data_IF_343096462673
#
_entry.id   IF_343096462673
#
_cell.length_a   1.000
_cell.length_b   1.000
_cell.length_c   1.000
_cell.angle_alpha   90.00
_cell.angle_beta   90.00
_cell.angle_gamma   90.00
#
_symmetry.space_group_name_H-M   'P 1'
#
loop_
_entity.id
_entity.type
_entity.pdbx_description
1 polymer ?
#
# COMPACT_ATOMS: atom_id res chain seq x y z
N UNK A 1 12.79 -2.88 11.37
CA UNK A 1 13.86 -2.39 10.43
C UNK A 1 13.99 -0.76 10.02
N UNK A 2 14.88 -0.03 10.24
CA UNK A 2 15.02 1.25 10.26
C UNK A 2 16.02 1.41 8.51
N UNK A 3 15.78 2.22 7.99
CA UNK A 3 16.50 1.96 6.43
C UNK A 3 18.08 2.56 6.94
N UNK A 4 18.27 3.32 7.97
CA UNK A 4 19.67 3.14 8.65
C UNK A 4 20.69 2.44 9.27
N UNK A 5 19.74 1.02 9.24
CA UNK A 5 20.30 0.35 10.85
C UNK A 5 21.55 -0.92 9.79
N UNK A 6 22.46 -0.69 10.08
CA UNK A 6 23.29 -1.97 9.88
C UNK A 6 22.65 -3.21 9.32
N UNK A 7 21.55 -3.91 9.68
CA UNK A 7 21.37 -5.14 9.06
C UNK A 7 20.54 -4.94 8.37
N UNK A 8 19.86 -3.71 7.57
CA UNK A 8 19.18 -2.96 6.74
C UNK A 8 20.50 -3.35 5.47
N UNK A 9 21.32 -2.20 5.94
CA UNK A 9 22.10 -1.75 4.72
C UNK A 9 22.94 -3.33 4.28
N UNK A 10 23.80 -3.86 4.96
CA UNK A 10 24.64 -5.16 4.95
C UNK A 10 24.08 -6.26 4.98
N UNK A 11 22.89 -6.67 5.36
CA UNK A 11 22.23 -8.25 5.18
C UNK A 11 20.93 -8.03 4.12
N UNK A 12 20.17 -7.35 4.46
CA UNK A 12 18.51 -6.95 3.76
C UNK A 12 19.02 -6.98 2.66
N UNK A 13 19.28 -5.69 2.25
CA UNK A 13 19.54 -5.15 1.10
C UNK A 13 20.36 -5.79 -0.08
N UNK A 14 21.53 -5.88 0.17
CA UNK A 14 22.15 -6.83 -0.78
C UNK A 14 21.39 -8.26 -0.82
N UNK A 15 21.07 -8.98 -0.21
CA UNK A 15 20.40 -10.42 -0.50
C UNK A 15 19.37 -10.07 -1.02
N UNK A 16 18.05 -9.09 -0.81
CA UNK A 16 17.42 -8.59 -1.94
C UNK A 16 17.86 -8.45 -3.04
N UNK A 17 18.27 -7.48 -3.45
CA UNK A 17 19.26 -6.79 -4.56
C UNK A 17 19.72 -7.92 -5.22
N UNK A 18 20.64 -9.27 -5.00
CA UNK A 18 20.83 -9.96 -5.53
C UNK A 18 19.50 -11.35 -6.20
N UNK A 19 18.86 -11.21 -5.37
CA UNK A 19 17.84 -11.65 -5.90
C UNK A 19 16.80 -11.44 -6.69
N UNK A 20 16.70 -9.86 -6.50
CA UNK A 20 15.89 -9.01 -7.31
C UNK A 20 16.46 -9.04 -8.65
N UNK A 21 17.70 -9.44 -9.06
CA UNK A 21 18.83 -9.15 -10.03
C UNK A 21 18.39 -10.29 -10.91
N UNK A 22 18.84 -11.75 -10.40
CA UNK A 22 19.10 -12.84 -10.71
C UNK A 22 17.91 -13.10 -11.37
N UNK A 23 16.32 -12.81 -10.59
CA UNK A 23 14.95 -13.62 -10.84
C UNK A 23 14.69 -12.83 -12.43
N UNK A 24 13.99 -13.72 -13.14
CA UNK A 24 13.31 -12.98 -14.59
C UNK A 24 12.41 -12.48 -14.18
N UNK A 25 12.27 -11.35 -15.32
CA UNK A 25 11.55 -10.16 -15.55
C UNK A 25 9.81 -10.27 -14.78
N UNK A 26 9.52 -11.32 -15.41
CA UNK A 26 7.89 -11.88 -15.05
C UNK A 26 7.63 -12.65 -13.21
N UNK A 27 9.02 -12.56 -12.67
CA UNK A 27 9.08 -13.10 -11.17
C UNK A 27 9.49 -11.57 -10.05
N UNK A 28 9.82 -10.43 -10.95
CA UNK A 28 10.67 -9.55 -9.84
C UNK A 28 9.05 -9.00 -9.23
N UNK A 29 8.15 -8.79 -9.49
CA UNK A 29 6.94 -7.84 -8.45
C UNK A 29 6.93 -9.12 -7.36
N UNK A 30 7.15 -10.30 -7.65
CA UNK A 30 6.83 -11.58 -6.52
C UNK A 30 7.81 -11.10 -5.56
N UNK A 31 9.16 -11.05 -6.00
CA UNK A 31 10.23 -10.80 -5.27
C UNK A 31 10.26 -9.72 -4.43
N UNK A 32 9.77 -8.33 -5.09
CA UNK A 32 9.60 -7.50 -4.62
C UNK A 32 8.77 -7.27 -3.52
N UNK A 33 6.95 -7.88 -3.11
CA UNK A 33 5.98 -8.40 -2.89
C UNK A 33 6.72 -9.05 -1.64
N UNK A 34 7.31 -9.97 -1.74
CA UNK A 34 8.12 -10.74 -0.79
C UNK A 34 9.12 -10.05 -0.05
N UNK A 35 10.13 -9.24 -0.36
CA UNK A 35 10.60 -8.73 0.26
C UNK A 35 10.41 -7.70 1.05
N UNK A 36 9.00 -7.23 0.39
CA UNK A 36 8.91 -6.05 1.19
C UNK A 36 7.73 -6.95 2.58
N UNK A 37 7.18 -7.74 2.07
CA UNK A 37 6.70 -8.38 3.51
C UNK A 37 6.93 -8.92 4.52
N UNK A 38 8.41 -9.07 4.40
CA UNK A 38 9.71 -9.71 5.16
C UNK A 38 10.16 -8.43 6.25
N UNK A 39 10.26 -7.70 4.77
CA UNK A 39 11.16 -6.37 5.83
C UNK A 39 9.77 -5.89 6.61
N UNK A 40 8.64 -5.84 6.72
CA UNK A 40 7.62 -4.99 7.37
C UNK A 40 7.64 -5.99 8.62
N UNK A 41 7.34 -7.17 8.25
CA UNK A 41 7.12 -8.07 9.17
C UNK A 41 8.25 -8.75 10.48
N UNK A 42 9.63 -8.17 9.85
CA UNK A 42 10.44 -8.26 11.11
C UNK A 42 10.23 -6.78 11.96
N UNK A 43 10.07 -5.82 11.26
CA UNK A 43 9.53 -4.88 12.03
C UNK A 43 8.37 -4.52 12.64
N UNK A 44 7.14 -4.94 12.15
CA UNK A 44 5.66 -5.27 12.75
C UNK A 44 5.27 -6.73 12.27
N UNK A 45 5.90 -7.52 13.17
CA UNK A 45 5.07 -8.66 12.90
C UNK A 45 3.31 -9.34 12.89
N UNK A 46 2.84 -8.73 13.78
CA UNK A 46 1.52 -8.84 14.35
C UNK A 46 0.81 -8.04 12.86
N UNK A 47 1.26 -7.06 12.68
CA UNK A 47 0.59 -5.91 11.67
C UNK A 47 0.45 -6.13 10.23
N UNK A 48 1.89 -7.12 9.85
CA UNK A 48 1.82 -7.64 8.70
C UNK A 48 0.57 -7.96 8.29
N UNK A 49 -0.50 -8.91 9.25
CA UNK A 49 -1.85 -9.48 8.51
C UNK A 49 -2.81 -8.28 8.16
N UNK A 50 -2.82 -7.42 8.75
CA UNK A 50 -3.21 -6.27 9.06
C UNK A 50 -3.20 -5.63 7.46
N UNK A 51 -1.76 -4.94 7.01
CA UNK A 51 -1.42 -5.12 5.70
C UNK A 51 -2.00 -5.73 4.67
N UNK A 52 -1.51 -7.25 4.79
CA UNK A 52 -1.99 -8.28 3.72
C UNK A 52 -3.41 -7.97 3.62
N UNK A 53 -4.20 -8.09 4.97
CA UNK A 53 -5.98 -8.33 4.79
C UNK A 53 -6.21 -6.74 3.92
N UNK A 54 -6.06 -5.36 4.27
CA UNK A 54 -6.29 -4.75 3.64
C UNK A 54 -5.47 -4.63 2.34
N UNK A 55 -4.92 -5.11 1.81
CA UNK A 55 -4.57 -5.03 0.15
C UNK A 55 -5.38 -6.10 -0.10
N UNK A 56 -5.59 -7.23 0.40
CA UNK A 56 -6.57 -8.29 0.24
C UNK A 56 -8.22 -7.47 -0.68
N UNK A 57 -8.53 -7.11 0.78
CA UNK A 57 -10.06 -6.24 0.41
C UNK A 57 -10.04 -5.17 -0.71
N UNK A 58 -9.32 -4.33 -0.46
CA UNK A 58 -9.11 -3.46 -1.44
C UNK A 58 -8.93 -3.82 -2.86
N UNK A 59 -8.29 -5.36 -3.06
CA UNK A 59 -7.93 -5.38 -4.50
C UNK A 59 -9.60 -6.25 -4.87
N UNK A 60 -9.83 -6.70 -4.18
CA UNK A 60 -11.33 -7.74 -4.29
C UNK A 60 -12.44 -6.25 -4.61
N UNK A 61 -12.41 -4.67 -3.72
CA UNK A 61 -13.27 -3.94 -4.08
C UNK A 61 -13.38 -3.31 -5.12
N UNK A 62 -11.78 -3.48 -5.70
CA UNK A 62 -11.43 -2.67 -7.22
C UNK A 62 -11.77 -4.23 -8.65
N UNK A 63 -11.53 -5.34 -8.26
CA UNK A 63 -12.01 -5.94 -9.21
C UNK A 63 -13.73 -5.82 -9.17
N UNK A 64 -14.73 -5.84 -8.09
CA UNK A 64 -16.04 -5.66 -8.00
C UNK A 64 -15.87 -4.16 -9.15
N UNK A 65 -15.07 -3.03 -8.69
CA UNK A 65 -15.90 -1.60 -9.60
C UNK A 65 -15.51 -1.90 -11.13
N UNK A 66 -15.09 -2.84 -11.88
CA UNK A 66 -14.33 -3.47 -12.76
C UNK A 66 -15.26 -4.41 -13.55
N UNK A 67 -15.48 -5.27 -12.40
CA UNK A 67 -16.40 -6.34 -12.44
C UNK A 67 -18.07 -5.64 -13.92
N UNK A 68 -18.18 -6.77 -15.04
CA UNK A 68 -19.04 -6.45 -16.30
C UNK A 68 -20.25 -7.34 -16.24
N UNK A 69 -21.43 -7.74 -15.28
CA UNK A 69 -22.00 -8.89 -15.27
C UNK A 69 -22.78 -8.83 -16.51
N UNK A 70 -23.63 -9.69 -16.80
CA UNK A 70 -23.81 -9.87 -18.47
C UNK A 70 -25.48 -9.59 -18.24
N UNK A 71 -25.72 -8.18 -18.37
CA UNK A 71 -26.61 -7.27 -18.16
C UNK A 71 -27.47 -6.45 -19.78
N UNK A 72 -28.46 -6.53 -19.64
CA UNK A 72 -29.15 -6.00 -21.25
C UNK A 72 -28.78 -4.72 -21.26
N UNK A 73 -28.08 -4.12 -22.44
CA UNK A 73 -27.70 -3.17 -23.05
C UNK A 73 -27.83 -1.35 -22.18
N UNK A 74 -29.39 -1.38 -21.84
CA UNK A 74 -30.17 -0.21 -21.61
C UNK A 74 -29.88 0.14 -20.33
N UNK A 75 -29.50 -1.05 -19.70
CA UNK A 75 -29.62 -0.55 -18.17
C UNK A 75 -27.64 -0.51 -17.51
N UNK A 76 -26.49 -0.69 -18.72
CA UNK A 76 -25.33 -1.18 -18.40
C UNK A 76 -24.77 0.17 -17.59
N UNK A 77 -24.76 1.21 -18.66
CA UNK A 77 -24.13 2.34 -18.07
C UNK A 77 -24.83 3.34 -16.82
N UNK A 78 -25.59 2.50 -16.41
CA UNK A 78 -26.36 3.49 -14.94
C UNK A 78 -25.97 2.63 -13.87
N UNK A 79 -25.76 1.35 -14.21
CA UNK A 79 -25.43 0.30 -12.93
C UNK A 79 -23.93 0.16 -12.95
N UNK A 80 -22.98 0.07 -13.90
CA UNK A 80 -21.84 0.40 -13.82
C UNK A 80 -21.41 2.02 -12.93
N UNK A 81 -22.07 2.78 -13.20
CA UNK A 81 -21.76 4.05 -12.66
C UNK A 81 -22.25 4.38 -11.16
N UNK A 82 -23.56 3.48 -10.95
CA UNK A 82 -23.95 3.10 -9.53
C UNK A 82 -23.27 1.85 -9.04
N UNK A 83 -22.73 0.99 -9.10
CA UNK A 83 -21.34 0.13 -8.42
C UNK A 83 -20.30 0.36 -7.92
N UNK A 84 -19.49 1.62 -9.47
CA UNK A 84 -18.54 1.87 -9.33
C UNK A 84 -18.48 3.47 -8.21
N UNK A 85 -19.70 3.75 -7.64
CA UNK A 85 -19.49 4.37 -6.49
C UNK A 85 -19.76 3.91 -5.39
N UNK A 86 -20.36 2.89 -5.46
CA UNK A 86 -20.97 1.93 -3.89
C UNK A 86 -19.02 1.30 -3.88
N UNK A 87 -18.53 1.06 -4.88
CA UNK A 87 -17.19 0.06 -4.46
C UNK A 87 -16.21 1.22 -4.08
N UNK A 88 -16.01 2.54 -4.49
CA UNK A 88 -15.46 3.60 -4.19
C UNK A 88 -16.08 3.92 -2.87
N UNK A 89 -17.36 4.45 -2.59
CA UNK A 89 -17.76 4.52 -0.62
C UNK A 89 -17.24 3.59 0.34
N UNK A 90 -17.43 1.65 -0.40
CA UNK A 90 -17.21 1.11 0.67
C UNK A 90 -15.43 0.73 0.95
N UNK A 91 -15.06 1.28 -0.03
CA UNK A 91 -13.40 1.14 -0.17
C UNK A 91 -12.72 3.01 1.03
N UNK A 92 -13.50 3.70 0.78
CA UNK A 92 -13.41 4.87 1.51
C UNK A 92 -13.55 4.64 3.21
N UNK A 93 -14.58 4.20 3.41
CA UNK A 93 -14.78 3.98 4.61
C UNK A 93 -14.58 2.96 5.30
N UNK A 94 -14.07 1.24 4.60
CA UNK A 94 -13.51 0.63 5.32
C UNK A 94 -11.88 1.04 5.60
N UNK A 95 -11.43 1.98 4.51
CA UNK A 95 -9.90 1.92 5.00
C UNK A 95 -9.61 3.34 5.63
N UNK A 96 -10.51 4.13 6.34
CA UNK A 96 -10.79 5.28 6.97
C UNK A 96 -10.91 4.91 8.51
N UNK A 97 -12.12 3.65 8.42
CA UNK A 97 -12.44 3.16 9.91
C UNK A 97 -11.31 2.28 10.51
N UNK A 98 -10.62 1.97 9.29
CA UNK A 98 -8.97 1.32 9.92
C UNK A 98 -8.09 2.12 10.48
N UNK A 99 -7.80 3.23 9.33
CA UNK A 99 -7.26 4.48 9.97
C UNK A 99 -7.80 5.19 11.46
N UNK A 100 -9.10 5.33 11.83
CA UNK A 100 -9.72 5.69 12.44
C UNK A 100 -9.47 5.15 13.65
N UNK A 101 -9.47 3.65 13.73
CA UNK A 101 -9.76 2.72 15.08
C UNK A 101 -8.71 2.58 15.32
N UNK A 102 -7.10 2.52 14.75
CA UNK A 102 -5.65 2.40 14.73
C UNK A 102 -5.25 3.96 15.14
N UNK A 103 -5.51 5.05 14.61
CA UNK A 103 -4.95 6.30 15.09
C UNK A 103 -5.35 7.37 15.76
N UNK A 104 -7.07 7.25 15.58
CA UNK A 104 -7.47 8.26 16.14
C UNK A 104 -8.90 8.13 17.75
N UNK A 105 -9.02 6.52 17.53
CA UNK A 105 -9.85 5.90 18.86
C UNK A 105 -9.56 6.63 20.43
N UNK A 106 -8.11 6.62 20.36
CA UNK A 106 -8.44 6.97 21.76
C UNK A 106 -8.22 8.59 22.43
N UNK A 107 -7.64 9.00 20.95
CA UNK A 107 -8.15 10.51 21.30
C UNK A 107 -9.34 11.01 21.28
N UNK A 108 -10.05 10.28 20.35
CA UNK A 108 -11.88 10.60 20.01
C UNK A 108 -12.53 10.08 21.89
N UNK A 109 -12.15 8.71 22.27
CA UNK A 109 -12.75 8.32 23.50
C UNK A 109 -12.22 9.23 24.81
N UNK A 110 -11.01 9.66 24.74
CA UNK A 110 -10.73 10.22 26.14
C UNK A 110 -11.20 11.96 25.73
N UNK A 111 -11.46 12.35 24.56
CA UNK A 111 -11.80 13.63 24.39
C UNK A 111 -13.60 13.70 25.01
N UNK A 112 -14.59 12.53 24.88
CA UNK A 112 -15.57 12.46 25.19
C UNK A 112 -15.90 12.16 26.20
N UNK A 113 -14.53 11.36 26.84
CA UNK A 113 -15.16 11.20 28.52
C UNK A 113 -14.56 11.89 29.50
N UNK A 114 -13.50 13.43 28.92
CA UNK A 114 -13.13 14.45 29.32
C UNK A 114 -14.48 15.64 29.57
N UNK A 115 -15.38 15.05 28.41
CA UNK A 115 -16.25 16.05 27.96
C UNK A 115 -17.27 15.86 29.34
N UNK A 116 -17.44 14.38 29.10
CA UNK A 116 -18.96 14.08 29.76
C UNK A 116 -18.42 13.90 31.51
N UNK A 117 -17.01 14.08 32.08
CA UNK A 117 -16.63 14.09 33.24
C UNK A 117 -17.10 12.30 33.51
N UNK A 118 -17.00 11.53 33.08
CA UNK A 118 -17.14 10.29 33.36
C UNK A 118 -16.69 9.14 31.94
N UNK A 119 -16.19 8.35 32.50
CA UNK A 119 -15.56 6.91 31.77
C UNK A 119 -16.57 6.28 30.84
N UNK A 120 -17.31 6.89 29.47
CA UNK A 120 -18.08 6.05 28.60
C UNK A 120 -17.85 5.37 27.67
N UNK A 121 -16.80 5.44 26.89
CA UNK A 121 -16.24 5.07 25.86
C UNK A 121 -14.71 4.48 26.44
N UNK A 122 -14.48 3.13 26.20
CA UNK A 122 -12.78 2.38 26.51
C UNK A 122 -12.15 3.08 26.09
N UNK A 123 -11.39 3.08 26.21
CA UNK A 123 -10.01 3.51 25.76
C UNK A 123 -8.76 2.00 25.77
N UNK A 124 -8.46 2.23 24.05
CA UNK A 124 -8.23 0.55 23.58
C UNK A 124 -6.78 0.66 23.75
N UNK A 125 -6.02 1.66 23.74
CA UNK A 125 -4.38 1.78 23.95
C UNK A 125 -3.78 0.94 22.50
N UNK A 126 -4.47 0.66 21.50
CA UNK A 126 -4.03 0.29 20.12
C UNK A 126 -2.53 0.69 20.05
N UNK A 127 -1.66 0.09 19.74
CA UNK A 127 -0.29 0.38 19.00
C UNK A 127 -0.21 0.86 17.63
N UNK A 128 0.15 1.50 17.35
CA UNK A 128 -0.15 2.32 16.01
C UNK A 128 0.62 1.30 14.79
N UNK A 129 0.20 0.65 13.62
CA UNK A 129 0.72 0.15 12.80
C UNK A 129 1.71 0.98 11.96
N UNK A 130 3.04 0.72 11.93
CA UNK A 130 3.71 1.36 11.12
C UNK A 130 3.12 1.39 9.77
N UNK A 131 4.07 2.86 8.98
CA UNK A 131 3.23 3.25 7.99
C UNK A 131 1.56 3.06 7.34
N UNK A 132 0.91 2.43 8.85
CA UNK A 132 -1.11 2.61 8.37
C UNK A 132 -1.67 4.07 7.72
N UNK A 133 -1.26 5.05 7.79
CA UNK A 133 -2.03 6.43 7.42
C UNK A 133 -1.20 6.16 5.95
N UNK A 134 0.51 5.62 5.14
CA UNK A 134 1.09 5.94 4.27
C UNK A 134 -0.10 4.55 3.10
N UNK A 135 -0.14 3.58 3.85
CA UNK A 135 -0.76 2.57 2.85
C UNK A 135 -2.11 2.65 2.68
N UNK A 136 -2.81 3.34 3.81
CA UNK A 136 -4.42 3.70 3.75
C UNK A 136 -4.58 4.88 2.49
N UNK A 137 -3.71 5.90 2.27
CA UNK A 137 -3.71 7.12 1.73
C UNK A 137 -3.33 6.59 0.33
N UNK A 138 -2.35 5.50 -0.14
CA UNK A 138 -2.00 4.95 -1.18
C UNK A 138 -3.00 4.05 -1.96
N UNK A 139 -3.93 3.12 -0.96
CA UNK A 139 -5.39 2.37 -1.48
C UNK A 139 -6.58 3.03 -1.66
N UNK A 140 -6.58 4.48 -1.08
CA UNK A 140 -7.73 5.73 -1.37
C UNK A 140 -7.10 6.19 -2.47
N UNK A 141 -6.05 6.81 -3.03
CA UNK A 141 -5.68 7.03 -4.34
C UNK A 141 -5.40 6.28 -5.62
N UNK A 142 -5.18 4.70 -5.14
CA UNK A 142 -5.50 3.71 -6.48
C UNK A 142 -6.88 3.87 -6.73
N UNK A 143 -7.83 3.69 -5.49
CA UNK A 143 -9.25 3.28 -5.68
C UNK A 143 -10.15 4.65 -6.23
N UNK A 144 -9.60 6.08 -5.98
CA UNK A 144 -10.38 7.39 -6.27
C UNK A 144 -9.80 7.00 -8.11
N UNK A 145 -8.75 6.83 -8.55
CA UNK A 145 -7.81 6.62 -9.79
C UNK A 145 -9.09 5.64 -10.89
N UNK A 146 -8.77 4.57 -9.94
CA UNK A 146 -10.06 3.56 -10.66
C UNK A 146 -11.53 3.90 -10.98
N UNK A 147 -11.89 4.77 -10.03
CA UNK A 147 -13.14 5.40 -9.88
C UNK A 147 -13.22 6.16 -10.96
N UNK A 148 -12.16 7.81 -11.22
CA UNK A 148 -12.03 8.50 -12.27
C UNK A 148 -11.82 7.67 -13.92
N UNK A 149 -11.70 6.80 -13.79
CA UNK A 149 -11.27 5.92 -14.92
C UNK A 149 -9.44 6.55 -15.56
N UNK A 150 -8.90 6.59 -14.61
CA UNK A 150 -7.41 6.88 -15.10
C UNK A 150 -6.62 5.51 -15.25
N UNK A 151 -7.00 4.79 -14.01
CA UNK A 151 -6.63 3.24 -14.02
C UNK A 151 -7.96 2.50 -14.79
N UNK A 152 -7.77 2.44 -16.45
CA UNK A 152 -8.64 1.46 -17.06
C UNK A 152 -9.04 -0.28 -16.83
N UNK A 153 -7.91 -0.50 -16.67
CA UNK A 153 -7.90 -2.33 -15.91
C UNK A 153 -7.24 -2.22 -14.85
N UNK A 154 -7.48 -3.03 -13.60
CA UNK A 154 -6.90 -3.35 -12.43
C UNK A 154 -5.98 -4.11 -12.57
N UNK A 155 -4.87 -4.14 -12.53
CA UNK A 155 -3.71 -4.91 -12.18
C UNK A 155 -3.73 -6.42 -11.78
N UNK A 156 -2.85 -7.09 -12.25
CA UNK A 156 -2.63 -8.51 -10.71
C UNK A 156 -2.67 -7.78 -9.54
N UNK A 157 -3.42 -8.80 -9.20
CA UNK A 157 -2.71 -8.82 -7.52
C UNK A 157 -1.64 -8.81 -6.96
N UNK A 158 -0.52 -9.72 -7.80
CA UNK A 158 0.78 -8.88 -7.19
C UNK A 158 1.55 -7.75 -7.23
N UNK A 159 1.12 -7.32 -8.63
CA UNK A 159 1.70 -6.11 -8.82
C UNK A 159 0.92 -4.97 -8.53
N UNK A 160 -0.06 -5.24 -7.92
CA UNK A 160 -0.78 -4.03 -6.73
C UNK A 160 -0.66 -4.53 -5.09
N UNK A 161 -0.39 -5.74 -4.87
CA UNK A 161 0.43 -6.14 -3.57
C UNK A 161 1.33 -5.43 -3.35
N UNK A 162 2.44 -5.68 -4.42
CA UNK A 162 3.49 -5.02 -4.40
C UNK A 162 3.84 -3.58 -4.27
N UNK A 163 2.82 -2.82 -5.14
CA UNK A 163 3.18 -1.51 -4.92
C UNK A 163 2.22 -1.13 -3.51
N UNK A 164 1.68 -1.64 -2.96
CA UNK A 164 1.22 -1.18 -1.85
C UNK A 164 1.79 -0.98 -0.44
N UNK A 165 2.87 -2.82 -0.57
CA UNK A 165 3.62 -3.07 0.08
C UNK A 165 5.01 -2.65 0.58
N UNK A 166 5.05 -1.96 -1.02
CA UNK A 166 6.56 -1.46 -1.43
C UNK A 166 7.70 -0.95 -0.21
N UNK A 167 9.00 -2.00 0.40
CA UNK A 167 8.75 -0.96 1.56
C UNK A 167 10.24 0.18 1.55
N UNK A 168 10.47 0.59 0.11
CA UNK A 168 11.12 1.76 0.45
C UNK A 168 10.06 3.40 0.09
N UNK A 169 8.84 2.61 0.00
CA UNK A 169 8.07 3.95 -0.03
C UNK A 169 6.69 3.72 1.21
N UNK A 170 6.69 2.53 1.70
CA UNK A 170 5.96 2.29 3.10
C UNK A 170 5.70 3.20 3.95
N UNK A 171 7.14 3.36 4.58
CA UNK A 171 7.82 3.95 6.03
C UNK A 171 8.15 5.38 5.98
N UNK A 172 8.35 5.78 4.88
CA UNK A 172 8.91 7.20 4.58
C UNK A 172 9.37 7.78 2.86
N UNK A 173 8.57 7.17 1.93
CA UNK A 173 8.16 7.22 1.01
C UNK A 173 7.27 8.76 0.65
N UNK A 174 7.58 9.51 -0.52
CA UNK A 174 6.07 10.11 -1.24
C UNK A 174 5.14 9.18 -1.44
N UNK A 175 3.73 9.55 -1.37
CA UNK A 175 3.01 8.81 -2.17
C UNK A 175 3.01 8.89 -3.43
N UNK A 176 3.17 7.51 -4.44
CA UNK A 176 3.62 7.74 -5.14
C UNK A 176 2.12 7.18 -6.07
N UNK A 177 1.47 7.58 -6.99
CA UNK A 177 0.41 6.95 -7.67
C UNK A 177 0.62 5.90 -8.03
N UNK A 178 -0.77 5.20 -8.32
CA UNK A 178 -0.14 3.59 -9.07
C UNK A 178 -0.10 3.95 -10.81
N UNK A 179 -0.65 5.30 -11.30
CA UNK A 179 -0.54 5.61 -12.71
C UNK A 179 0.93 5.57 -12.89
N UNK A 180 1.80 6.07 -12.27
CA UNK A 180 3.05 6.80 -12.55
C UNK A 180 4.09 5.59 -11.96
N UNK A 181 3.76 4.66 -11.47
CA UNK A 181 4.68 3.35 -11.60
C UNK A 181 4.01 2.24 -12.25
N UNK A 182 2.60 2.10 -12.94
CA UNK A 182 2.70 1.43 -13.55
C UNK A 182 3.20 0.49 -14.74
N UNK A 183 3.32 1.18 -15.66
CA UNK A 183 4.75 0.94 -16.73
C UNK A 183 5.68 0.55 -16.11
N UNK A 184 6.40 0.89 -15.29
CA UNK A 184 7.89 0.05 -15.03
C UNK A 184 7.14 -1.47 -14.21
N UNK A 185 6.14 -1.48 -13.14
CA UNK A 185 5.56 -2.47 -12.97
C UNK A 185 5.29 -3.86 -13.63
N UNK A 186 4.75 -3.48 -15.04
CA UNK A 186 4.25 -4.32 -16.07
C UNK A 186 5.64 -4.65 -17.02
N UNK A 187 6.23 -3.41 -17.22
CA UNK A 187 7.71 -3.69 -18.52
C UNK A 187 8.81 -3.46 -17.79
N UNK A 188 9.42 -4.05 -16.59
CA UNK A 188 10.90 -3.54 -16.07
C UNK A 188 12.27 -3.99 -17.20
N UNK A 189 12.88 -3.13 -17.44
CA UNK A 189 13.69 -3.64 -18.66
C UNK A 189 15.34 -2.88 -17.40
N UNK A 190 16.10 -3.57 -16.92
CA UNK A 190 16.73 -3.24 -16.31
C UNK A 190 18.24 -3.17 -16.95
N UNK A 191 18.49 -1.69 -17.10
CA UNK A 191 20.10 -1.28 -17.25
C UNK A 191 20.73 -1.02 -16.35
N UNK A 192 22.40 -1.40 -16.36
CA UNK A 192 23.12 -1.47 -15.68
C UNK A 192 23.43 0.04 -15.18
N UNK A 193 23.23 1.19 -16.23
CA UNK A 193 23.20 2.24 -15.65
C UNK A 193 21.99 2.95 -15.17
N UNK A 194 20.71 2.12 -15.00
CA UNK A 194 19.64 2.86 -13.90
C UNK A 194 20.23 1.96 -12.67
N UNK A 195 20.89 0.83 -12.43
CA UNK A 195 21.25 0.37 -10.91
C UNK A 195 22.19 1.70 -10.85
N UNK A 196 23.05 2.22 -11.33
CA UNK A 196 24.30 2.44 -10.53
C UNK A 196 24.08 4.20 -10.66
N UNK A 197 22.82 4.66 -10.99
CA UNK A 197 22.50 6.05 -10.57
C UNK A 197 21.50 5.38 -9.59
N UNK A 198 20.85 4.82 -9.41
CA UNK A 198 19.90 4.18 -8.00
C UNK A 198 20.81 3.77 -7.07
N UNK A 199 22.07 3.66 -7.43
CA UNK A 199 23.06 3.30 -5.97
C UNK A 199 23.47 4.84 -5.45
N UNK A 200 24.55 5.71 -6.46
CA UNK A 200 24.69 6.73 -6.41
C UNK A 200 23.38 7.66 -5.42
N UNK A 201 22.25 7.50 -5.77
CA UNK A 201 21.65 8.46 -5.29
C UNK A 201 20.85 8.20 -3.70
N UNK A 202 21.02 6.75 -3.04
CA UNK A 202 21.19 5.75 -2.53
C UNK A 202 21.62 6.44 -1.64
N UNK A 203 23.27 6.22 -1.92
CA UNK A 203 24.26 6.51 -0.77
C UNK A 203 24.69 8.28 -0.47
N UNK A 204 24.06 9.16 -1.53
CA UNK A 204 24.24 10.39 -1.49
C UNK A 204 23.10 10.26 -0.32
N UNK A 205 21.72 10.00 -0.33
CA UNK A 205 20.77 10.39 0.30
C UNK A 205 20.99 9.52 2.22
N UNK A 206 21.91 8.81 2.05
CA UNK A 206 21.99 7.98 3.09
C UNK A 206 23.22 8.87 3.89
N UNK A 207 24.39 9.54 3.05
CA UNK A 207 25.42 10.70 3.84
C UNK A 207 24.94 11.29 3.95
N UNK A 208 23.54 11.98 3.99
CA UNK A 208 22.59 13.53 3.98
C UNK A 208 22.39 12.94 5.39
N UNK A 209 21.58 12.07 5.65
CA UNK A 209 20.75 11.59 6.43
C UNK A 209 21.68 11.32 8.05
N UNK A 210 22.96 11.13 8.17
CA UNK A 210 24.23 10.47 9.09
C UNK A 210 24.80 11.90 8.98
#
# INVERSE_FOLDING_TARGET
MLFSSVEFLFRFLPVFMLLYLIVPAKYRNFVLLAGSLVFYGVGEPYFVLLLIFSVVVNYGISKYMFWEPAAPIQNRVQRRVKRRRAALIISLVFDFSLLFLFKYWDFAAGTVNQLAGSELIPVLALTLPLGISFYTFQMVSYQVDCYRGVIEKPPGFVPFAAYVSMFPQLIAGPIVRYDEVADRMCGRRMRIRNLENGLKLFTLGLGLKV
#
